data_IF_310856937692
#
_entry.id   IF_310856937692
#
_cell.length_a   1.000
_cell.length_b   1.000
_cell.length_c   1.000
_cell.angle_alpha   90.00
_cell.angle_beta   90.00
_cell.angle_gamma   90.00
#
_symmetry.space_group_name_H-M   'P 1'
#
loop_
_entity.id
_entity.type
_entity.pdbx_description
1 polymer ?
#
# COMPACT_ATOMS: atom_id res chain seq x y z
N UNK A 1 8.61 -12.71 -34.83
CA UNK A 1 7.36 -13.35 -34.20
C UNK A 1 6.41 -11.81 -33.55
N UNK A 2 4.98 -11.97 -33.67
CA UNK A 2 4.60 -10.64 -33.51
C UNK A 2 4.64 -10.84 -32.09
N UNK A 3 3.96 -9.32 -31.24
CA UNK A 3 4.12 -9.29 -29.84
C UNK A 3 3.18 -9.94 -28.92
N UNK A 4 1.86 -10.27 -29.79
CA UNK A 4 0.77 -10.54 -29.42
C UNK A 4 1.10 -12.19 -29.33
N UNK A 5 1.90 -13.11 -30.21
CA UNK A 5 2.06 -13.92 -30.15
C UNK A 5 2.48 -14.29 -29.05
N UNK A 6 4.12 -14.14 -28.84
CA UNK A 6 5.00 -13.89 -27.41
C UNK A 6 4.07 -13.45 -26.07
N UNK A 7 3.38 -12.88 -25.84
CA UNK A 7 2.21 -12.39 -25.36
C UNK A 7 1.56 -13.64 -24.80
N UNK A 8 0.77 -14.29 -25.64
CA UNK A 8 0.20 -16.05 -25.34
C UNK A 8 1.04 -16.59 -25.16
N UNK A 9 2.53 -16.59 -24.97
CA UNK A 9 3.86 -17.99 -24.57
C UNK A 9 4.39 -17.47 -23.33
N UNK A 10 4.68 -16.18 -23.21
CA UNK A 10 4.68 -15.54 -21.44
C UNK A 10 3.46 -15.88 -20.54
N UNK A 11 2.30 -15.89 -21.19
CA UNK A 11 1.07 -16.47 -20.30
C UNK A 11 1.27 -18.28 -19.91
N UNK A 12 1.70 -18.42 -20.99
CA UNK A 12 1.22 -19.96 -20.85
C UNK A 12 2.59 -20.19 -20.39
N UNK A 13 3.62 -20.12 -20.24
CA UNK A 13 4.66 -20.52 -19.40
C UNK A 13 4.82 -20.29 -18.36
N UNK A 14 3.87 -18.63 -17.66
CA UNK A 14 3.81 -18.48 -15.98
C UNK A 14 2.57 -19.23 -15.52
N UNK A 15 2.03 -19.89 -16.60
CA UNK A 15 0.92 -21.28 -15.90
C UNK A 15 1.82 -22.36 -15.20
N UNK A 16 2.97 -22.36 -15.77
CA UNK A 16 3.90 -23.52 -15.69
C UNK A 16 4.36 -23.57 -14.67
N UNK A 17 4.69 -22.27 -14.23
CA UNK A 17 5.46 -21.99 -12.82
C UNK A 17 7.15 -21.42 -13.07
N UNK A 18 7.23 -21.42 -14.70
CA UNK A 18 8.84 -20.55 -15.23
C UNK A 18 9.03 -19.01 -14.55
N UNK A 19 10.32 -18.87 -14.01
CA UNK A 19 10.64 -17.27 -13.90
C UNK A 19 10.13 -16.60 -14.92
N UNK A 20 10.40 -14.87 -14.36
CA UNK A 20 9.36 -14.09 -14.96
C UNK A 20 11.13 -13.57 -16.29
N UNK A 21 12.26 -14.18 -15.42
CA UNK A 21 13.95 -13.92 -15.70
C UNK A 21 14.18 -14.72 -16.98
N UNK A 22 13.74 -15.83 -16.63
CA UNK A 22 13.64 -17.05 -17.69
C UNK A 22 12.73 -16.69 -18.98
N UNK A 23 11.64 -16.73 -18.81
CA UNK A 23 10.69 -15.99 -19.72
C UNK A 23 11.61 -15.10 -20.09
N UNK A 24 11.44 -13.97 -19.97
CA UNK A 24 12.29 -12.55 -20.63
C UNK A 24 13.45 -13.19 -21.29
N UNK A 25 14.43 -13.61 -20.92
CA UNK A 25 15.66 -14.40 -21.91
C UNK A 25 15.14 -15.25 -23.09
N UNK A 26 14.32 -16.10 -22.69
CA UNK A 26 14.05 -17.14 -23.72
C UNK A 26 12.63 -16.37 -24.93
N UNK A 27 12.15 -15.73 -24.72
CA UNK A 27 10.87 -14.65 -25.19
C UNK A 27 11.73 -13.56 -26.27
N UNK A 28 12.52 -12.70 -25.42
CA UNK A 28 12.62 -11.07 -25.78
C UNK A 28 14.24 -11.12 -25.86
N UNK A 29 14.91 -12.13 -25.42
CA UNK A 29 16.46 -12.68 -25.56
C UNK A 29 16.98 -11.21 -24.46
N UNK A 30 16.28 -11.25 -23.38
CA UNK A 30 16.67 -9.81 -22.46
C UNK A 30 16.78 -8.63 -23.00
N UNK A 31 16.10 -8.27 -24.07
CA UNK A 31 15.46 -7.02 -24.50
C UNK A 31 14.68 -6.54 -23.45
N UNK A 32 15.42 -5.13 -23.51
CA UNK A 32 14.16 -4.87 -22.19
C UNK A 32 13.37 -3.73 -23.22
N UNK A 33 13.23 -2.79 -24.30
CA UNK A 33 12.18 -2.61 -24.97
C UNK A 33 11.19 -3.78 -25.20
N UNK A 34 11.51 -4.53 -25.87
CA UNK A 34 10.69 -5.69 -26.09
C UNK A 34 10.19 -6.47 -24.68
N UNK A 35 10.32 -6.36 -24.14
CA UNK A 35 10.25 -6.65 -22.28
C UNK A 35 8.84 -6.49 -22.13
N UNK A 36 8.58 -4.98 -22.19
CA UNK A 36 8.07 -4.13 -21.60
C UNK A 36 6.98 -4.28 -22.79
N UNK A 37 7.06 -3.84 -24.03
CA UNK A 37 5.86 -4.55 -25.11
C UNK A 37 5.35 -5.81 -24.51
N UNK A 38 5.64 -6.75 -25.00
CA UNK A 38 5.87 -8.21 -24.36
C UNK A 38 4.51 -8.47 -23.65
N UNK A 39 5.25 -7.69 -21.95
CA UNK A 39 5.01 -8.01 -20.82
C UNK A 39 3.19 -7.44 -20.62
N UNK A 40 3.51 -6.03 -21.12
CA UNK A 40 2.22 -5.30 -20.84
C UNK A 40 1.31 -6.05 -21.57
N UNK A 41 1.62 -6.40 -23.00
CA UNK A 41 0.68 -7.29 -23.83
C UNK A 41 -0.07 -8.08 -23.11
N UNK A 42 0.66 -9.20 -22.23
CA UNK A 42 0.51 -10.35 -21.66
C UNK A 42 -0.55 -10.05 -20.74
N UNK A 43 0.09 -8.75 -20.04
CA UNK A 43 -1.04 -8.55 -18.78
C UNK A 43 -2.71 -7.75 -18.99
N UNK A 44 -2.48 -6.96 -20.24
CA UNK A 44 -3.79 -6.92 -20.68
C UNK A 44 -4.75 -8.17 -21.00
N UNK A 45 -4.05 -8.89 -21.92
CA UNK A 45 -4.67 -10.18 -22.58
C UNK A 45 -4.88 -11.09 -21.33
N UNK A 46 -4.29 -11.22 -20.26
CA UNK A 46 -4.67 -11.59 -19.26
C UNK A 46 -5.67 -11.20 -18.04
N UNK A 47 -5.92 -9.94 -18.34
CA UNK A 47 -6.70 -9.25 -17.38
C UNK A 47 -7.91 -9.16 -18.52
N UNK A 48 -7.91 -8.99 -19.51
CA UNK A 48 -9.17 -9.02 -20.32
C UNK A 48 -10.20 -10.68 -20.01
N UNK A 49 -8.75 -11.83 -20.26
CA UNK A 49 -9.75 -12.88 -19.89
C UNK A 49 -10.43 -13.00 -18.34
N UNK A 50 -9.84 -12.30 -17.54
CA UNK A 50 -9.82 -12.73 -15.99
C UNK A 50 -11.61 -11.76 -15.62
N UNK A 51 -11.72 -10.55 -16.84
CA UNK A 51 -12.60 -9.91 -16.96
C UNK A 51 -14.01 -10.57 -17.36
N UNK A 52 -13.42 -11.68 -18.41
CA UNK A 52 -14.12 -12.43 -19.15
C UNK A 52 -15.05 -13.25 -18.05
N UNK A 53 -13.88 -14.10 -17.54
CA UNK A 53 -14.26 -15.02 -16.50
C UNK A 53 -14.81 -14.36 -15.13
N UNK A 54 -14.83 -13.44 -15.03
CA UNK A 54 -15.80 -12.86 -13.99
C UNK A 54 -16.88 -12.72 -14.43
N UNK A 55 -17.52 -12.64 -15.43
CA UNK A 55 -19.07 -12.52 -15.72
C UNK A 55 -19.35 -13.43 -15.76
N UNK A 56 -18.48 -14.60 -16.40
CA UNK A 56 -19.42 -15.82 -16.19
C UNK A 56 -19.76 -16.51 -14.73
N UNK A 57 -18.85 -16.33 -14.26
CA UNK A 57 -18.80 -17.00 -12.56
C UNK A 57 -20.33 -15.94 -11.81
N UNK A 58 -20.24 -15.08 -12.11
CA UNK A 58 -21.17 -14.48 -11.64
C UNK A 58 -22.63 -14.60 -12.47
N UNK A 59 -22.87 -14.79 -13.53
CA UNK A 59 -24.31 -15.20 -14.12
C UNK A 59 -24.41 -16.59 -13.71
N UNK A 60 -23.21 -17.40 -13.30
CA UNK A 60 -23.61 -18.98 -13.33
C UNK A 60 -24.23 -19.05 -11.34
N UNK A 61 -23.75 -18.09 -10.91
CA UNK A 61 -24.49 -18.28 -9.55
C UNK A 61 -24.13 -19.18 -8.54
N UNK A 62 -23.27 -20.28 -9.02
CA UNK A 62 -22.41 -21.27 -8.48
C UNK A 62 -21.00 -21.40 -7.75
N UNK A 63 -20.56 -19.65 -7.66
CA UNK A 63 -19.66 -19.71 -6.70
C UNK A 63 -19.57 -18.16 -6.38
N UNK A 64 -19.45 -17.86 -5.36
CA UNK A 64 -19.04 -16.66 -4.34
C UNK A 64 -17.91 -15.92 -5.24
N UNK A 65 -18.68 -14.79 -5.95
CA UNK A 65 -16.93 -13.85 -6.27
C UNK A 65 -17.84 -12.61 -6.21
N UNK A 66 -16.89 -11.40 -6.26
CA UNK A 66 -17.32 -10.24 -6.53
C UNK A 66 -17.28 -9.84 -7.30
N UNK A 67 -18.61 -9.21 -8.05
CA UNK A 67 -19.04 -8.91 -8.87
C UNK A 67 -18.06 -7.59 -9.82
N UNK A 68 -18.51 -7.68 -10.87
CA UNK A 68 -17.87 -6.64 -11.73
C UNK A 68 -17.78 -5.13 -11.43
N UNK A 69 -18.99 -4.85 -10.84
CA UNK A 69 -19.73 -3.57 -10.68
C UNK A 69 -19.13 -3.13 -9.31
N UNK A 70 -18.72 -4.03 -8.42
CA UNK A 70 -18.44 -3.58 -7.15
C UNK A 70 -17.21 -3.59 -7.12
N UNK A 71 -16.07 -4.38 -8.56
CA UNK A 71 -14.61 -3.85 -8.06
C UNK A 71 -14.98 -2.42 -9.31
N UNK A 72 -15.60 -1.87 -9.86
CA UNK A 72 -15.60 -0.62 -10.62
C UNK A 72 -15.69 0.31 -9.54
N UNK A 73 -17.04 0.57 -8.71
CA UNK A 73 -16.83 0.91 -7.40
C UNK A 73 -15.69 1.29 -6.46
N UNK A 74 -15.41 0.37 -5.76
CA UNK A 74 -13.98 0.16 -5.44
C UNK A 74 -12.62 0.99 -6.27
N UNK A 75 -12.51 0.75 -7.77
CA UNK A 75 -11.82 1.73 -8.60
C UNK A 75 -11.95 3.02 -8.59
N UNK A 76 -13.35 3.45 -8.42
CA UNK A 76 -13.90 4.42 -8.32
C UNK A 76 -13.79 5.77 -6.80
N UNK A 77 -13.98 4.65 -5.99
CA UNK A 77 -13.46 5.32 -4.84
C UNK A 77 -11.95 5.30 -4.39
N UNK A 78 -10.99 4.61 -5.09
CA UNK A 78 -9.93 4.78 -4.52
C UNK A 78 -9.25 5.83 -5.49
N UNK A 79 -10.22 6.36 -6.88
CA UNK A 79 -9.78 7.61 -7.71
C UNK A 79 -9.97 8.55 -6.47
N UNK A 80 -10.79 8.63 -5.91
CA UNK A 80 -11.54 9.97 -5.53
C UNK A 80 -10.47 9.89 -4.13
N UNK A 81 -10.35 9.07 -3.05
CA UNK A 81 -9.39 9.23 -2.41
C UNK A 81 -7.93 9.51 -2.38
N UNK A 82 -7.24 8.98 -3.44
CA UNK A 82 -6.07 9.13 -3.89
C UNK A 82 -5.62 11.28 -3.91
N UNK A 83 -7.19 11.30 -4.32
CA UNK A 83 -6.46 12.98 -4.14
C UNK A 83 -6.52 13.25 -3.23
N UNK A 84 -6.50 12.93 -2.03
CA UNK A 84 -6.46 13.14 -0.54
C UNK A 84 -5.17 12.18 0.29
N UNK A 85 -4.36 11.53 -0.87
CA UNK A 85 -3.02 10.89 -0.06
C UNK A 85 -3.54 9.29 0.24
N UNK A 86 -5.16 8.90 0.18
CA UNK A 86 -5.70 7.64 0.16
C UNK A 86 -5.85 6.95 -0.59
N UNK A 87 -6.34 5.97 0.05
CA UNK A 87 -6.68 4.74 -0.72
C UNK A 87 -7.79 3.43 0.24
N UNK A 88 -8.52 2.83 -0.51
CA UNK A 88 -9.10 2.13 0.81
C UNK A 88 -8.22 0.81 1.04
N UNK A 89 -7.99 0.71 2.25
CA UNK A 89 -7.31 -0.52 3.00
C UNK A 89 -7.95 -1.70 2.28
N UNK A 90 -7.16 -3.17 2.12
CA UNK A 90 -7.86 -4.31 1.72
C UNK A 90 -8.46 -5.29 2.95
N UNK A 91 -8.34 -4.50 4.38
CA UNK A 91 -8.85 -4.97 5.11
C UNK A 91 -10.28 -4.75 5.59
N UNK A 92 -10.63 -3.69 4.53
CA UNK A 92 -11.88 -2.91 5.07
C UNK A 92 -13.20 -3.87 4.56
N UNK A 93 -14.47 -3.31 5.56
CA UNK A 93 -15.46 -4.19 5.20
C UNK A 93 -16.51 -3.23 4.26
N UNK A 94 -17.55 -3.70 4.25
CA UNK A 94 -18.62 -3.14 3.12
C UNK A 94 -19.35 -2.21 4.14
N UNK A 95 -19.47 -2.34 5.06
CA UNK A 95 -19.53 -0.78 6.34
C UNK A 95 -19.00 -0.09 5.93
N UNK A 96 -17.60 -0.49 6.41
CA UNK A 96 -16.10 0.59 6.23
C UNK A 96 -16.60 1.34 4.81
N UNK A 97 -16.81 1.05 4.12
CA UNK A 97 -16.97 1.16 2.60
C UNK A 97 -17.82 2.31 2.35
N UNK A 98 -19.16 1.74 2.86
CA UNK A 98 -20.29 2.66 2.76
C UNK A 98 -20.20 4.36 3.78
N UNK A 99 -19.54 4.02 4.86
CA UNK A 99 -19.20 5.06 5.91
C UNK A 99 -17.77 6.15 4.86
N UNK A 100 -16.96 5.70 4.29
CA UNK A 100 -15.99 6.40 3.59
C UNK A 100 -16.84 7.08 2.22
N UNK A 101 -17.59 6.72 1.63
CA UNK A 101 -17.85 7.06 0.91
C UNK A 101 -18.71 7.89 1.02
N UNK A 102 -19.96 7.96 1.80
CA UNK A 102 -20.57 9.17 2.31
C UNK A 102 -19.73 10.37 3.24
N UNK A 103 -18.34 9.86 3.71
CA UNK A 103 -17.91 10.92 4.53
C UNK A 103 -16.55 11.88 3.08
N UNK A 104 -16.62 11.16 1.96
CA UNK A 104 -15.81 11.52 1.20
C UNK A 104 -16.49 12.86 -0.11
N UNK A 105 -17.76 12.55 0.16
CA UNK A 105 -18.41 13.58 -0.85
C UNK A 105 -18.04 15.07 -0.54
N UNK A 106 -17.53 15.79 0.92
CA UNK A 106 -17.60 16.48 1.53
C UNK A 106 -16.39 17.21 1.79
N UNK A 107 -15.48 16.37 1.44
CA UNK A 107 -13.83 16.10 1.33
C UNK A 107 -13.44 18.11 0.64
N UNK A 108 -12.84 18.82 1.25
CA UNK A 108 -11.69 18.20 2.72
C UNK A 108 -12.20 18.42 4.01
N UNK A 109 -13.87 19.27 3.95
CA UNK A 109 -14.17 19.09 5.32
C UNK A 109 -14.25 18.00 6.54
N UNK A 110 -14.68 16.96 5.98
CA UNK A 110 -14.26 15.53 6.69
C UNK A 110 -13.63 14.73 6.38
N UNK A 111 -12.15 15.46 6.57
CA UNK A 111 -10.90 14.95 6.57
C UNK A 111 -10.37 14.07 7.86
N UNK A 112 -11.05 14.72 9.10
CA UNK A 112 -10.43 14.15 9.98
C UNK A 112 -11.40 12.84 10.41
N UNK A 113 -12.64 13.06 10.12
CA UNK A 113 -13.46 12.04 10.38
C UNK A 113 -12.98 10.87 9.45
N UNK A 114 -12.68 11.02 8.17
CA UNK A 114 -12.05 9.78 7.36
C UNK A 114 -10.86 9.27 8.03
N UNK A 115 -9.78 10.12 8.32
CA UNK A 115 -8.51 9.77 9.17
C UNK A 115 -9.02 8.88 10.47
N UNK A 116 -10.17 9.04 10.94
CA UNK A 116 -10.21 8.50 12.04
C UNK A 116 -10.65 7.29 11.73
N UNK A 117 -11.76 7.13 10.68
CA UNK A 117 -12.00 5.69 10.06
C UNK A 117 -11.15 4.79 9.66
N UNK A 118 -9.79 5.16 8.69
CA UNK A 118 -8.66 4.83 8.45
C UNK A 118 -8.12 4.19 9.73
N UNK A 119 -8.12 5.25 10.41
CA UNK A 119 -7.32 5.24 11.94
C UNK A 119 -7.71 3.63 12.82
N UNK A 120 -8.72 3.25 12.49
CA UNK A 120 -9.56 2.64 13.35
C UNK A 120 -9.34 1.23 12.61
N UNK A 121 -9.08 0.98 11.55
CA UNK A 121 -9.14 0.06 10.89
C UNK A 121 -7.61 -0.37 10.85
N UNK A 122 -6.53 0.30 10.15
CA UNK A 122 -5.17 0.57 9.98
C UNK A 122 -4.28 0.23 11.16
N UNK A 123 -4.55 1.29 12.20
CA UNK A 123 -3.55 1.14 13.34
C UNK A 123 -4.41 0.88 14.29
N UNK A 124 -5.30 -0.51 14.35
CA UNK A 124 -6.06 -1.18 15.20
C UNK A 124 -4.86 -2.09 16.06
N UNK A 125 -4.89 -2.48 16.74
CA UNK A 125 -3.73 -3.11 17.46
C UNK A 125 -3.46 -4.24 16.94
N UNK A 126 -5.04 -5.12 16.80
CA UNK A 126 -4.85 -6.56 16.48
C UNK A 126 -4.60 -6.49 14.82
N UNK A 127 -4.67 -5.82 13.96
CA UNK A 127 -4.29 -5.85 12.89
C UNK A 127 -2.91 -5.21 12.17
N UNK A 128 -2.25 -4.51 13.47
CA UNK A 128 -0.82 -4.34 13.19
C UNK A 128 0.02 -5.34 13.74
N UNK A 129 -0.42 -6.00 14.12
CA UNK A 129 0.12 -7.50 15.24
C UNK A 129 -0.15 -8.46 14.01
N UNK A 130 -0.95 -8.67 13.29
CA UNK A 130 -1.38 -9.40 12.01
C UNK A 130 -0.63 -8.91 10.98
N UNK A 131 -0.34 -7.74 10.68
CA UNK A 131 0.39 -7.36 9.78
C UNK A 131 1.70 -7.55 9.97
N UNK A 132 2.66 -7.53 11.44
CA UNK A 132 3.81 -7.84 11.74
C UNK A 132 4.10 -9.02 11.35
N UNK A 133 2.89 -9.78 11.70
CA UNK A 133 3.28 -11.19 12.01
C UNK A 133 2.80 -12.18 10.88
N UNK A 134 2.16 -12.14 10.34
CA UNK A 134 1.53 -12.54 8.90
C UNK A 134 2.24 -12.33 7.78
N UNK A 135 2.33 -10.89 7.91
CA UNK A 135 3.06 -10.23 6.31
C UNK A 135 4.36 -9.88 6.44
N UNK A 136 4.67 -8.80 7.67
CA UNK A 136 6.36 -8.71 7.15
C UNK A 136 7.37 -9.31 7.55
N UNK A 137 7.05 -10.17 8.41
CA UNK A 137 8.09 -11.20 8.94
C UNK A 137 8.35 -12.08 7.34
N UNK A 138 7.23 -12.36 6.88
CA UNK A 138 7.22 -13.49 6.13
C UNK A 138 7.37 -12.86 4.22
N UNK A 139 7.29 -11.63 4.07
CA UNK A 139 7.21 -10.93 2.52
C UNK A 139 8.62 -10.99 2.47
N UNK A 140 9.12 -11.16 1.60
CA UNK A 140 10.91 -10.91 1.23
C UNK A 140 11.54 -9.67 1.25
N UNK A 141 10.55 -8.03 0.65
CA UNK A 141 11.08 -7.38 0.74
C UNK A 141 11.05 -6.43 1.54
N UNK A 142 9.91 -6.92 2.40
CA UNK A 142 9.73 -6.47 4.26
C UNK A 142 10.12 -7.02 5.23
N UNK A 143 10.49 -8.19 5.14
CA UNK A 143 11.33 -8.48 6.52
C UNK A 143 12.63 -8.09 6.90
N UNK A 144 13.60 -7.76 5.78
CA UNK A 144 14.75 -6.88 6.34
C UNK A 144 14.28 -5.70 7.31
N UNK A 145 12.99 -4.82 7.15
CA UNK A 145 12.64 -3.53 7.97
C UNK A 145 11.76 -3.88 8.92
N UNK A 146 11.55 -5.38 9.45
CA UNK A 146 10.33 -5.36 10.65
C UNK A 146 10.92 -4.69 11.94
N UNK A 147 12.03 -5.11 11.87
CA UNK A 147 11.81 -3.90 13.50
C UNK A 147 12.16 -2.30 13.18
N UNK A 148 12.20 -1.68 12.33
CA UNK A 148 11.66 -0.44 11.67
C UNK A 148 10.46 0.07 11.32
N UNK A 149 10.33 -1.24 10.80
CA UNK A 149 8.38 -0.94 10.86
C UNK A 149 7.43 -0.86 12.23
N UNK A 150 7.95 -1.69 13.50
CA UNK A 150 7.79 -2.10 14.52
C UNK A 150 8.02 -0.98 14.87
N UNK A 151 9.49 -0.40 15.27
CA UNK A 151 10.21 0.99 15.48
C UNK A 151 8.79 2.38 15.42
N UNK A 152 8.48 2.22 14.57
CA UNK A 152 7.62 3.41 14.08
C UNK A 152 6.15 3.11 14.31
N UNK A 153 5.50 1.93 14.71
CA UNK A 153 4.06 1.85 15.50
C UNK A 153 4.48 2.27 16.90
N UNK A 154 5.59 1.74 17.29
CA UNK A 154 5.62 1.63 19.08
C UNK A 154 5.43 3.87 19.01
N UNK A 155 6.46 4.15 18.04
CA UNK A 155 6.36 5.34 17.98
C UNK A 155 4.79 5.97 17.83
N UNK A 156 4.20 5.62 16.78
CA UNK A 156 2.98 6.17 16.55
C UNK A 156 1.93 6.02 18.08
N UNK A 157 2.29 4.62 18.42
CA UNK A 157 1.10 4.58 19.80
C UNK A 157 1.64 5.06 20.85
N UNK A 158 3.00 5.87 20.83
CA UNK A 158 3.55 6.34 21.73
C UNK A 158 2.98 8.47 21.43
N UNK A 159 2.33 8.62 20.40
CA UNK A 159 1.79 10.02 20.27
C UNK A 159 3.30 10.38 19.30
N UNK A 160 4.08 9.87 19.08
CA UNK A 160 5.31 10.43 18.61
C UNK A 160 5.35 10.64 17.31
N UNK A 161 4.38 11.18 16.70
CA UNK A 161 3.97 11.27 15.62
C UNK A 161 5.26 11.65 14.44
N UNK A 162 6.31 12.76 14.50
CA UNK A 162 7.79 12.92 14.00
C UNK A 162 8.64 11.73 13.69
N UNK A 163 8.82 10.92 15.38
CA UNK A 163 9.78 9.90 15.38
C UNK A 163 8.97 8.92 14.79
N UNK A 164 7.44 8.31 14.05
CA UNK A 164 6.66 7.34 13.77
C UNK A 164 7.15 7.60 11.93
N UNK A 165 6.41 8.90 11.74
CA UNK A 165 7.11 9.35 10.17
C UNK A 165 8.33 9.19 9.43
N UNK A 166 9.25 9.86 10.21
CA UNK A 166 10.74 9.47 9.49
C UNK A 166 11.41 8.40 9.89
N UNK A 167 10.72 7.44 10.75
CA UNK A 167 11.33 6.27 10.35
C UNK A 167 10.72 5.33 9.65
N UNK A 168 9.77 5.63 8.95
CA UNK A 168 8.25 4.87 8.29
C UNK A 168 8.88 5.11 7.21
N UNK A 169 9.52 6.35 6.43
CA UNK A 169 9.78 7.02 5.13
C UNK A 169 10.48 6.39 4.13
N UNK A 170 11.79 6.01 5.07
CA UNK A 170 12.87 5.50 4.12
C UNK A 170 12.77 3.85 3.83
N UNK A 171 11.85 3.60 4.60
CA UNK A 171 11.35 1.63 4.39
C UNK A 171 10.57 1.95 3.29
N UNK A 172 9.54 2.56 2.85
CA UNK A 172 9.38 2.56 1.29
C UNK A 172 9.99 2.31 0.16
N UNK A 173 11.36 2.98 0.19
CA UNK A 173 11.89 3.06 -0.57
C UNK A 173 13.29 1.88 -0.70
N UNK A 174 13.32 1.50 0.94
CA UNK A 174 13.82 0.19 1.12
C UNK A 174 13.12 -0.94 0.63
N UNK A 175 11.74 -0.83 0.99
CA UNK A 175 11.19 -2.35 0.12
C UNK A 175 11.11 -2.03 -1.19
N UNK A 176 10.83 -1.01 -1.92
CA UNK A 176 10.91 -1.32 -3.46
C UNK A 176 12.54 -1.38 -3.82
N UNK A 177 13.04 -1.23 -3.57
CA UNK A 177 14.74 -1.76 -3.80
C UNK A 177 14.97 -3.08 -3.52
N UNK A 178 14.56 -3.38 -2.35
CA UNK A 178 14.44 -5.09 -2.29
C UNK A 178 13.58 -5.79 -2.82
N UNK A 179 12.48 -5.09 -3.08
CA UNK A 179 11.26 -5.76 -4.69
C UNK A 179 11.92 -5.98 -5.92
N UNK A 180 12.35 -4.93 -6.21
CA UNK A 180 13.24 -5.27 -7.18
C UNK A 180 14.75 -6.19 -7.11
N UNK A 181 15.04 -6.38 -6.22
CA UNK A 181 16.09 -7.63 -6.28
C UNK A 181 17.15 -6.72 -5.74
N UNK A 182 17.50 -5.72 -5.13
CA UNK A 182 18.57 -4.88 -5.08
C UNK A 182 19.27 -4.79 -3.46
N UNK A 183 19.96 -5.86 -3.15
CA UNK A 183 20.15 -6.04 -1.18
C UNK A 183 21.66 -5.63 -1.14
N UNK A 184 21.76 -4.42 -1.68
CA UNK A 184 23.22 -3.53 -1.40
C UNK A 184 24.48 -4.04 -1.86
N UNK A 185 24.30 -4.97 -3.22
CA UNK A 185 25.35 -5.10 -4.01
C UNK A 185 24.58 -4.93 -5.12
N UNK A 186 26.12 -5.34 -6.05
CA UNK A 186 25.13 -4.51 -8.07
C UNK A 186 24.68 -3.24 -7.89
N UNK A 187 24.20 -3.06 -9.07
CA UNK A 187 23.35 -1.65 -10.08
C UNK A 187 22.37 -1.40 -8.90
N UNK A 188 22.34 -0.76 -8.24
CA UNK A 188 20.99 0.02 -7.79
C UNK A 188 20.15 0.53 -8.76
N UNK A 189 18.98 0.67 -8.45
CA UNK A 189 18.12 1.08 -9.27
C UNK A 189 17.89 2.64 -8.87
N UNK A 190 17.53 3.64 -9.83
CA UNK A 190 17.57 4.59 -10.16
C UNK A 190 16.19 5.40 -9.42
N UNK A 191 16.24 6.57 -9.04
CA UNK A 191 14.88 7.09 -8.87
C UNK A 191 13.83 7.18 -9.52
N UNK A 192 14.23 7.19 -10.83
CA UNK A 192 13.40 7.41 -12.14
C UNK A 192 12.94 5.77 -11.82
N UNK A 193 14.05 4.74 -11.64
CA UNK A 193 12.48 3.22 -11.76
C UNK A 193 12.09 3.00 -10.64
N UNK A 194 12.40 4.00 -9.43
CA UNK A 194 11.45 3.80 -8.12
C UNK A 194 10.39 4.52 -8.86
N UNK A 195 10.11 5.52 -9.02
CA UNK A 195 9.18 6.47 -9.80
C UNK A 195 8.36 5.70 -10.32
N UNK A 196 8.37 5.16 -11.25
CA UNK A 196 7.28 3.89 -12.12
C UNK A 196 7.63 2.79 -11.82
N UNK A 197 7.67 2.27 -10.80
CA UNK A 197 7.51 1.02 -9.70
C UNK A 197 6.76 0.75 -9.89
N UNK A 198 5.08 1.06 -9.83
CA UNK A 198 4.06 0.70 -9.12
C UNK A 198 3.20 0.66 -11.16
N UNK A 199 3.70 1.61 -11.51
CA UNK A 199 3.37 1.93 -12.86
C UNK A 199 3.76 0.92 -13.95
N UNK A 200 4.87 -0.01 -13.87
CA UNK A 200 5.86 -0.87 -14.54
C UNK A 200 5.26 -1.97 -14.23
N UNK A 201 4.25 -2.45 -12.93
CA UNK A 201 4.43 -3.42 -12.45
C UNK A 201 3.93 -4.53 -12.82
N UNK A 202 3.57 -4.76 -14.33
CA UNK A 202 3.36 -5.29 -15.08
C UNK A 202 4.51 -6.16 -15.77
N UNK A 203 5.66 -5.55 -15.78
CA UNK A 203 6.83 -6.31 -15.85
C UNK A 203 7.92 -6.87 -15.06
N UNK A 204 7.43 -6.98 -14.41
CA UNK A 204 7.51 -7.93 -12.51
C UNK A 204 6.76 -8.68 -12.72
N UNK A 205 5.37 -8.78 -12.69
CA UNK A 205 4.37 -10.12 -12.94
C UNK A 205 3.33 -9.66 -13.90
N UNK A 206 3.27 -10.05 -14.72
CA UNK A 206 2.51 -10.24 -16.25
C UNK A 206 1.23 -10.95 -15.78
N UNK A 207 1.57 -12.20 -14.92
CA UNK A 207 -0.10 -12.41 -14.61
C UNK A 207 -0.18 -12.89 -13.10
N UNK A 208 -0.18 -11.71 -12.37
CA UNK A 208 -0.43 -11.82 -10.69
C UNK A 208 -1.14 -12.91 -10.28
N UNK A 209 -1.63 -13.18 -9.38
CA UNK A 209 -2.46 -13.96 -9.14
C UNK A 209 -3.95 -13.45 -8.64
N UNK A 210 -3.90 -12.11 -8.77
CA UNK A 210 -5.49 -11.64 -8.83
C UNK A 210 -5.67 -10.10 -9.48
N UNK A 211 -5.58 -10.61 -10.99
CA UNK A 211 -5.15 -9.24 -11.54
C UNK A 211 -5.77 -8.03 -11.31
N UNK A 212 -7.31 -8.35 -11.09
CA UNK A 212 -8.38 -7.38 -11.00
C UNK A 212 -7.85 -6.44 -10.07
N UNK A 213 -8.16 -7.01 -8.66
CA UNK A 213 -7.21 -6.01 -7.62
C UNK A 213 -5.95 -5.52 -7.94
N UNK A 214 -5.15 -6.27 -8.50
CA UNK A 214 -4.04 -6.05 -8.69
C UNK A 214 -3.76 -4.65 -9.36
N UNK A 215 -4.37 -4.79 -10.28
CA UNK A 215 -4.57 -3.28 -11.08
C UNK A 215 -5.36 -2.40 -10.53
N UNK A 216 -6.21 -2.50 -9.50
CA UNK A 216 -6.96 -1.20 -9.00
C UNK A 216 -5.70 -0.64 -7.64
N UNK A 217 -5.02 -1.76 -6.98
CA UNK A 217 -4.33 -1.49 -5.71
C UNK A 217 -2.73 -0.93 -6.89
N UNK A 218 -2.48 -1.14 -7.87
CA UNK A 218 -1.04 -0.58 -8.41
C UNK A 218 -1.40 0.12 -8.94
N UNK A 219 -2.27 0.73 -9.21
CA UNK A 219 -2.62 2.49 -9.52
C UNK A 219 -3.07 2.97 -8.80
N UNK A 220 -3.96 2.63 -7.61
CA UNK A 220 -3.59 3.43 -6.33
C UNK A 220 -2.32 4.02 -5.41
N UNK A 221 -1.16 2.48 -5.69
CA UNK A 221 -0.09 3.23 -5.44
C UNK A 221 0.94 3.43 -6.36
N UNK A 222 0.69 4.19 -7.71
CA UNK A 222 1.31 4.42 -8.66
C UNK A 222 0.73 6.26 -8.25
N UNK A 223 -0.11 6.40 -8.08
CA UNK A 223 -0.87 7.82 -7.92
C UNK A 223 -0.40 8.46 -6.60
N UNK A 224 -0.74 7.59 -5.69
CA UNK A 224 0.19 8.01 -4.38
C UNK A 224 1.56 8.57 -4.05
N UNK A 225 2.36 7.44 -4.99
CA UNK A 225 3.61 7.53 -4.96
C UNK A 225 3.98 8.99 -5.56
N UNK A 226 3.72 9.16 -6.95
CA UNK A 226 3.45 9.72 -7.34
C UNK A 226 3.28 11.33 -7.76
N UNK A 227 2.11 11.34 -7.40
CA UNK A 227 1.39 12.51 -7.36
C UNK A 227 1.58 13.31 -5.59
N UNK A 228 2.31 12.67 -4.20
CA UNK A 228 2.21 13.37 -3.12
C UNK A 228 3.94 12.78 -2.67
N UNK A 229 4.11 10.95 -2.20
CA UNK A 229 5.11 11.18 -1.86
C UNK A 229 6.66 11.06 -2.39
N UNK A 230 6.40 11.34 -3.87
CA UNK A 230 7.49 11.69 -4.73
C UNK A 230 7.28 12.46 -5.69
N UNK A 231 6.85 13.12 -5.12
CA UNK A 231 6.19 14.52 -6.25
C UNK A 231 7.29 15.87 -6.18
N UNK A 232 7.74 16.52 -6.88
CA UNK A 232 9.23 17.23 -7.05
C UNK A 232 8.27 18.31 -6.34
N UNK A 233 9.16 19.19 -5.39
CA UNK A 233 8.61 20.54 -4.94
C UNK A 233 8.54 21.53 -5.58
N UNK A 234 8.86 21.89 -6.59
CA UNK A 234 8.84 22.33 -7.75
C UNK A 234 7.44 22.60 -8.54
N UNK A 235 6.67 21.37 -8.61
CA UNK A 235 5.37 21.02 -9.19
C UNK A 235 4.52 21.61 -8.10
N UNK A 236 4.67 22.08 -7.48
CA UNK A 236 3.48 22.48 -6.53
C UNK A 236 3.56 21.50 -4.43
N UNK A 237 2.94 21.72 -3.51
CA UNK A 237 2.46 21.04 -2.76
C UNK A 237 1.80 19.96 -3.00
N UNK A 238 2.07 18.86 -2.08
CA UNK A 238 2.06 17.66 -1.82
C UNK A 238 0.42 17.76 -0.89
N UNK A 239 -0.46 16.87 -1.33
CA UNK A 239 -1.52 17.34 -0.38
C UNK A 239 -0.86 16.65 1.31
N UNK A 240 -1.64 18.00 2.19
CA UNK A 240 -1.02 17.99 3.85
C UNK A 240 0.20 17.92 3.85
N UNK A 241 1.02 18.40 3.07
CA UNK A 241 2.96 17.89 3.02
C UNK A 241 2.97 16.41 2.83
N UNK A 242 2.56 15.55 2.44
CA UNK A 242 2.40 14.32 2.58
C UNK A 242 3.71 14.46 1.39
N UNK A 243 4.59 14.22 1.55
CA UNK A 243 6.15 14.27 0.80
C UNK A 243 7.26 13.80 1.65
N UNK A 244 8.24 13.12 0.60
CA UNK A 244 9.39 12.10 1.34
C UNK A 244 10.24 13.58 1.38
N UNK A 245 10.32 14.17 0.26
CA UNK A 245 11.56 14.97 0.28
C UNK A 245 11.59 16.55 1.40
N UNK A 246 10.04 16.77 1.54
CA UNK A 246 9.94 17.52 2.80
C UNK A 246 10.39 16.85 4.20
N UNK A 247 10.39 16.33 4.11
CA UNK A 247 10.64 14.93 5.54
C UNK A 247 12.10 15.04 5.72
N UNK A 248 12.69 14.26 3.82
CA UNK A 248 14.13 13.82 3.84
C UNK A 248 15.18 15.37 4.35
N UNK A 249 14.70 16.69 3.88
CA UNK A 249 15.52 17.71 4.06
C UNK A 249 15.27 18.87 5.09
N UNK A 250 14.05 18.85 5.45
CA UNK A 250 13.28 18.86 7.18
C UNK A 250 12.64 20.20 6.02
N UNK A 251 12.38 20.94 5.26
CA UNK A 251 12.04 21.85 4.32
C UNK A 251 10.67 22.36 4.96
N UNK A 252 10.47 21.52 6.02
CA UNK A 252 8.94 22.58 6.52
C UNK A 252 9.06 22.63 8.27
N UNK A 253 8.54 23.30 8.57
CA UNK A 253 8.24 23.25 10.17
C UNK A 253 7.68 21.98 10.79
N UNK A 254 7.77 20.82 10.84
CA UNK A 254 7.41 19.68 11.48
C UNK A 254 5.87 19.20 10.63
N UNK A 255 5.42 20.28 10.12
CA UNK A 255 3.93 20.41 9.44
C UNK A 255 3.62 18.78 9.05
N UNK A 256 4.96 18.23 7.68
CA UNK A 256 4.44 17.08 7.29
C UNK A 256 4.41 15.53 8.69
N UNK A 257 5.04 15.88 9.28
CA UNK A 257 5.12 14.38 10.63
C UNK A 257 3.58 14.91 11.65
N UNK A 258 2.20 14.77 10.99
CA UNK A 258 1.26 15.01 11.57
C UNK A 258 0.95 13.75 11.33
N UNK A 259 -0.35 13.04 12.70
CA UNK A 259 -1.05 12.04 12.82
C UNK A 259 -1.72 11.18 11.72
N UNK A 260 -2.34 12.30 10.65
CA UNK A 260 -2.78 12.43 9.45
C UNK A 260 -2.01 11.35 8.47
N UNK A 261 -0.56 11.97 8.49
CA UNK A 261 0.56 11.52 7.54
C UNK A 261 1.27 10.53 7.77
N UNK A 262 1.21 10.08 9.29
CA UNK A 262 1.86 8.71 9.63
C UNK A 262 0.49 7.69 9.42
N UNK A 263 -0.47 7.90 9.09
CA UNK A 263 -1.78 7.02 8.55
C UNK A 263 -1.85 7.24 7.36
N UNK A 264 -1.74 8.01 6.88
CA UNK A 264 -1.53 7.71 4.95
C UNK A 264 -0.17 6.82 5.27
N UNK A 265 0.81 7.14 5.24
CA UNK A 265 2.03 6.25 5.00
C UNK A 265 1.78 5.06 5.84
N UNK A 266 1.28 4.62 7.13
CA UNK A 266 1.24 3.26 7.67
C UNK A 266 -0.09 2.72 6.42
N UNK A 267 -0.61 3.02 5.85
CA UNK A 267 -1.69 2.49 4.85
C UNK A 267 -1.08 2.23 3.62
N UNK A 268 -0.16 3.27 3.28
CA UNK A 268 0.48 3.28 2.00
C UNK A 268 1.51 1.67 1.92
N UNK A 269 2.38 1.37 3.09
CA UNK A 269 3.01 -0.01 3.97
C UNK A 269 2.32 -0.72 3.47
N UNK A 270 0.75 -0.78 4.02
CA UNK A 270 -0.18 -2.05 4.31
C UNK A 270 -0.25 -2.63 2.66
N UNK A 271 -0.54 -1.27 1.54
CA UNK A 271 -1.20 -1.85 0.31
C UNK A 271 0.31 -1.78 -0.67
N UNK A 272 1.25 -1.88 -0.28
CA UNK A 272 2.60 -2.19 -1.14
C UNK A 272 2.69 -3.95 -0.27
N UNK A 273 2.67 -4.09 1.47
CA UNK A 273 2.23 -5.60 0.92
C UNK A 273 1.16 -6.19 0.48
N UNK A 274 -0.29 -5.81 0.11
CA UNK A 274 -1.12 -5.97 -0.19
C UNK A 274 -1.09 -6.81 -1.95
N UNK A 275 -0.27 -5.25 -2.69
CA UNK A 275 -0.30 -6.00 -4.01
C UNK A 275 1.11 -6.81 -4.17
N UNK A 276 2.06 -6.37 -2.77
CA UNK A 276 2.89 -7.91 -3.42
C UNK A 276 2.29 -9.40 -3.29
N UNK A 277 1.54 -9.86 -2.22
CA UNK A 277 0.77 -10.06 -2.10
C UNK A 277 0.34 -11.23 -3.73
N UNK A 278 -0.60 -9.96 -4.16
CA UNK A 278 -1.20 -10.37 -5.52
C UNK A 278 -0.26 -10.66 -6.86
N UNK A 279 0.78 -10.02 -6.91
CA UNK A 279 1.52 -10.54 -7.19
C UNK A 279 2.67 -11.65 -7.66
N UNK A 280 2.49 -12.57 -5.75
CA UNK A 280 3.43 -13.90 -5.90
C UNK A 280 2.30 -15.20 -5.52
N UNK A 281 1.44 -14.70 -5.71
CA UNK A 281 0.27 -15.95 -5.74
C UNK A 281 -0.04 -16.77 -4.90
N UNK A 282 0.74 -16.17 -3.32
CA UNK A 282 1.33 -16.60 -1.95
C UNK A 282 -0.68 -16.65 -1.60
N UNK A 283 -1.19 -17.64 -0.61
CA UNK A 283 -2.08 -17.43 0.66
C UNK A 283 -1.91 -16.21 1.49
N UNK A 284 -2.47 -15.60 1.86
CA UNK A 284 -2.43 -14.68 2.54
C UNK A 284 -2.06 -14.94 4.22
N UNK A 285 -0.61 -15.01 4.80
CA UNK A 285 -0.53 -15.50 5.63
C UNK A 285 -1.15 -15.47 7.19
N UNK A 286 -1.48 -14.12 6.93
CA UNK A 286 -2.44 -13.82 8.58
C UNK A 286 -3.73 -14.89 8.58
N UNK A 287 -4.32 -15.15 8.11
CA UNK A 287 -5.63 -16.39 7.73
C UNK A 287 -5.00 -17.36 8.28
N UNK A 288 -4.04 -17.73 9.01
CA UNK A 288 -3.34 -18.92 9.27
C UNK A 288 -2.46 -18.75 10.59
N UNK A 289 -3.35 -17.24 11.26
CA UNK A 289 -2.21 -17.19 12.58
C UNK A 289 -3.74 -17.26 13.68
N UNK A 290 -3.25 -17.66 14.87
CA UNK A 290 -4.15 -17.85 15.75
C UNK A 290 -4.14 -16.74 16.86
N UNK A 291 -5.00 -16.55 17.61
CA UNK A 291 -4.70 -15.32 18.35
C UNK A 291 -3.36 -15.14 19.39
N UNK A 292 -3.08 -16.16 19.50
CA UNK A 292 -1.72 -17.17 20.47
C UNK A 292 -0.41 -16.58 19.53
N UNK A 293 -0.08 -16.70 18.38
CA UNK A 293 0.13 -16.13 17.34
C UNK A 293 0.85 -14.49 17.40
N UNK A 294 -0.26 -13.96 17.55
CA UNK A 294 -0.39 -12.37 17.82
C UNK A 294 -0.26 -11.92 19.14
N UNK A 295 -0.57 -12.54 20.49
CA UNK A 295 -0.97 -12.06 21.40
C UNK A 295 0.23 -11.48 22.24
N UNK A 296 1.18 -11.32 22.08
CA UNK A 296 2.11 -10.70 22.47
C UNK A 296 2.57 -8.85 22.00
N UNK A 297 2.77 -8.80 20.65
CA UNK A 297 2.45 -7.49 20.20
C UNK A 297 1.22 -6.96 20.41
N UNK A 298 -0.06 -7.75 20.44
CA UNK A 298 -1.69 -7.23 20.62
C UNK A 298 -1.46 -6.47 22.04
N UNK A 299 -0.92 -7.05 22.96
CA UNK A 299 -1.02 -6.50 24.18
C UNK A 299 -0.43 -5.48 24.29
N UNK A 300 1.29 -5.28 24.23
CA UNK A 300 2.27 -4.57 24.03
C UNK A 300 1.06 -3.60 23.72
N UNK A 301 0.56 -3.28 22.16
CA UNK A 301 0.10 -2.16 21.34
C UNK A 301 -0.51 -1.85 22.22
N UNK A 302 -1.81 -2.69 23.07
CA UNK A 302 -3.11 -1.96 23.60
C UNK A 302 -2.48 -1.54 25.09
N UNK A 303 -1.11 -2.07 25.86
CA UNK A 303 -0.97 -1.27 27.16
C UNK A 303 -0.16 0.44 26.59
N UNK A 304 0.67 0.18 24.75
CA UNK A 304 0.85 1.68 24.51
C UNK A 304 -0.33 2.59 24.48
N UNK A 305 -1.49 2.55 23.60
CA UNK A 305 -2.62 3.02 23.14
C UNK A 305 -3.13 3.25 24.78
N UNK A 306 -3.09 2.29 25.67
CA UNK A 306 -3.92 3.08 26.92
C UNK A 306 -2.98 3.74 27.63
N UNK A 307 -1.40 4.26 27.68
CA UNK A 307 -0.91 5.11 28.33
C UNK A 307 -0.99 6.30 27.50
N UNK A 308 -1.54 6.26 26.52
CA UNK A 308 -1.27 7.26 25.59
C UNK A 308 -2.86 8.45 26.11
N UNK A 309 -3.88 7.54 26.87
CA UNK A 309 -4.78 8.66 27.61
C UNK A 309 -4.57 8.69 28.79
N UNK A 310 -3.28 8.25 29.28
CA UNK A 310 -3.24 8.02 30.70
C UNK A 310 -3.22 9.59 31.58
N UNK A 311 -3.78 9.54 33.01
CA UNK A 311 -3.64 10.66 33.75
C UNK A 311 -2.43 11.29 34.15
N UNK A 312 -1.86 10.19 33.75
CA UNK A 312 -0.29 10.47 34.24
C UNK A 312 0.50 11.46 33.29
N UNK A 313 0.23 10.82 31.77
CA UNK A 313 0.71 12.34 30.69
C UNK A 313 0.28 13.06 31.21
N UNK A 314 -1.40 13.50 31.12
CA UNK A 314 -1.19 15.05 31.47
C UNK A 314 -0.50 15.51 32.56
N UNK A 315 -0.52 15.22 33.35
CA UNK A 315 0.71 15.76 34.94
C UNK A 315 1.58 16.19 33.92
N UNK A 316 1.93 15.15 33.53
CA UNK A 316 3.78 15.27 33.15
C UNK A 316 3.51 16.61 31.73
N UNK A 317 2.52 17.20 31.47
CA UNK A 317 2.73 18.53 30.20
C UNK A 317 3.10 17.78 29.09
N UNK A 318 2.86 16.66 28.75
CA UNK A 318 3.15 15.95 28.01
C UNK A 318 1.54 16.18 26.88
N UNK A 319 1.88 16.86 25.91
CA UNK A 319 0.78 17.23 25.14
C UNK A 319 -0.29 16.16 24.51
N UNK A 320 -1.34 16.10 24.88
CA UNK A 320 -2.34 15.33 24.36
C UNK A 320 -2.81 15.86 22.92
N UNK A 321 -2.99 14.73 21.97
CA UNK A 321 -3.16 15.39 20.51
C UNK A 321 -4.73 16.10 21.11
N UNK A 322 -4.46 17.62 21.01
CA UNK A 322 -6.15 18.35 21.41
C UNK A 322 -6.35 18.27 20.18
N UNK A 323 -7.24 18.05 20.08
CA UNK A 323 -8.24 18.16 18.59
C UNK A 323 -8.01 19.95 18.56
N UNK A 324 -7.79 20.05 17.24
CA UNK A 324 -7.67 21.56 16.83
C UNK A 324 -9.15 22.49 16.72
N UNK A 325 -9.28 22.57 18.14
CA UNK A 325 -10.24 23.32 18.22
C UNK A 325 -9.82 24.47 17.08
N UNK A 326 -10.99 24.70 16.11
CA UNK A 326 -10.98 25.32 15.56
C UNK A 326 -11.21 27.06 15.76
N UNK A 327 -10.25 27.50 16.36
CA UNK A 327 -10.63 28.83 16.65
C UNK A 327 -11.24 29.87 15.94
N UNK A 328 -12.69 30.13 15.10
CA UNK A 328 -13.10 30.72 14.64
C UNK A 328 -13.05 31.78 15.91
N UNK A 329 -12.78 33.28 15.66
CA UNK A 329 -12.80 34.26 16.29
C UNK A 329 -11.79 35.11 16.89
N UNK A 330 -11.30 35.54 15.92
CA UNK A 330 -10.98 37.47 15.55
C UNK A 330 -10.68 38.14 14.49
#
# INVERSE_FOLDING_TARGET
MKTVDKAKLVIEALRHKSSVQDIKKQICNEDNADWDRVSKKAYDLYFQEARRQRKLDTKTRHVIVTPLEEINDLIQLNNNLVQYALSLPSTVTWADVSNIQKLISDMPANEHEIIDAFASIIMNPRMRALQKKGRFEHFPPFKSFVHIIESAVVSYYRGNFIGSYLTLIPVVEGVMLRWLGYFGTGKKPTFPDLKTFFSNSYQRQPCPGNVLFHDVFSKACDKLLTEHLFKDSQEGDAYSNFNRHLASHLLSDSQFATRENCIRLFLFVDLMSELYLYETYCSDPRFYLSDEDISLEFNEYLKLMAQLHSPERALLGIPMDTKHTSSGDQ
#
